data_IF_774843110066
#
_entry.id   IF_774843110066
#
_cell.length_a   1.000
_cell.length_b   1.000
_cell.length_c   1.000
_cell.angle_alpha   90.00
_cell.angle_beta   90.00
_cell.angle_gamma   90.00
#
_symmetry.space_group_name_H-M   'P 1'
#
loop_
_entity.id
_entity.type
_entity.pdbx_description
1 polymer ?
#
# COMPACT_ATOMS: atom_id res chain seq x y z
N UNK A 1 -5.67 15.55 -9.61
CA UNK A 1 -5.54 14.72 -10.94
C UNK A 1 -6.34 13.36 -10.32
N UNK A 2 -7.69 13.33 -10.84
CA UNK A 2 -8.56 12.48 -10.12
C UNK A 2 -8.36 10.96 -10.89
N UNK A 3 -7.74 10.12 -11.49
CA UNK A 3 -7.17 9.22 -12.41
C UNK A 3 -7.05 8.13 -11.30
N UNK A 4 -7.86 6.83 -12.24
CA UNK A 4 -8.04 5.72 -11.74
C UNK A 4 -6.90 5.32 -11.27
N UNK A 5 -6.52 4.46 -10.88
CA UNK A 5 -4.84 3.34 -10.35
C UNK A 5 -5.32 2.24 -11.62
N UNK A 6 -4.61 2.57 -12.55
CA UNK A 6 -4.01 1.76 -13.56
C UNK A 6 -2.71 1.00 -13.06
N UNK A 7 -2.94 -0.25 -13.00
CA UNK A 7 -1.46 -1.23 -12.53
C UNK A 7 -1.20 -1.66 -13.99
N UNK A 8 -1.51 -1.66 -14.94
CA UNK A 8 -1.15 -2.25 -16.02
C UNK A 8 -0.07 -1.71 -16.60
N UNK A 9 -0.13 -0.18 -16.46
CA UNK A 9 1.09 1.23 -16.65
C UNK A 9 2.63 0.40 -16.76
N UNK A 10 2.85 -0.24 -15.97
CA UNK A 10 4.31 -0.85 -15.63
C UNK A 10 3.98 -2.36 -16.20
N UNK A 11 3.03 -2.91 -16.55
CA UNK A 11 3.09 -4.28 -17.15
C UNK A 11 4.24 -4.46 -18.06
N UNK A 12 4.28 -6.04 -18.54
CA UNK A 12 5.30 -6.71 -19.61
C UNK A 12 4.49 -7.12 -20.58
N UNK A 13 4.31 -7.09 -21.57
CA UNK A 13 3.61 -7.56 -23.12
C UNK A 13 4.29 -8.39 -23.43
N UNK A 14 3.83 -9.60 -24.11
CA UNK A 14 4.03 -10.49 -24.76
C UNK A 14 2.70 -10.92 -25.86
N UNK A 15 3.16 -11.46 -27.06
CA UNK A 15 2.61 -11.62 -28.06
C UNK A 15 2.93 -12.78 -29.19
N UNK A 16 1.87 -13.57 -29.52
CA UNK A 16 2.08 -14.51 -30.93
C UNK A 16 2.89 -13.74 -32.07
N UNK A 17 3.20 -12.92 -32.07
CA UNK A 17 4.35 -12.91 -33.02
C UNK A 17 5.84 -12.79 -32.43
N UNK A 18 5.98 -12.87 -31.54
CA UNK A 18 7.36 -13.06 -30.46
C UNK A 18 8.15 -11.73 -30.10
N UNK A 19 7.45 -10.07 -30.48
CA UNK A 19 8.06 -9.10 -30.13
C UNK A 19 7.51 -8.32 -28.65
N UNK A 20 8.58 -8.77 -27.90
CA UNK A 20 8.22 -7.34 -26.69
C UNK A 20 7.79 -5.79 -27.02
N UNK A 21 6.95 -5.85 -26.23
CA UNK A 21 6.45 -4.40 -26.48
C UNK A 21 6.19 -3.71 -24.91
N UNK A 22 6.73 -2.29 -25.51
CA UNK A 22 6.58 -1.67 -23.70
C UNK A 22 4.80 -1.30 -24.24
N UNK A 23 4.55 -0.93 -22.62
CA UNK A 23 3.03 -0.63 -22.60
C UNK A 23 3.02 0.86 -23.48
N UNK A 24 3.84 1.38 -23.62
CA UNK A 24 3.71 2.93 -23.82
C UNK A 24 3.51 3.02 -25.36
N UNK A 25 3.63 1.93 -26.43
CA UNK A 25 3.80 1.19 -27.78
C UNK A 25 2.81 0.91 -28.26
N UNK A 26 1.43 0.14 -27.32
CA UNK A 26 0.41 -0.50 -27.61
C UNK A 26 0.67 -1.78 -28.21
N UNK A 27 0.18 -2.56 -28.98
CA UNK A 27 -0.12 -4.13 -29.33
C UNK A 27 -0.64 -4.35 -30.26
N UNK A 28 0.23 -4.57 -31.82
CA UNK A 28 0.17 -4.95 -32.78
C UNK A 28 0.88 -6.32 -33.14
N UNK A 29 0.20 -7.60 -33.41
CA UNK A 29 0.49 -8.74 -33.81
C UNK A 29 0.69 -8.90 -35.26
N UNK A 30 1.13 -9.51 -36.21
CA UNK A 30 1.36 -9.89 -37.24
C UNK A 30 -0.28 -10.30 -37.68
N UNK A 31 -0.65 -10.57 -39.09
CA UNK A 31 -1.96 -11.02 -39.61
C UNK A 31 -1.74 -12.76 -39.34
N UNK A 32 -2.09 -13.53 -38.12
CA UNK A 32 -2.31 -14.62 -38.34
C UNK A 32 -3.38 -15.58 -37.86
N UNK A 33 -3.43 -16.79 -37.53
CA UNK A 33 -3.92 -17.39 -36.92
C UNK A 33 -4.43 -17.33 -35.70
N UNK A 34 -5.58 -17.15 -35.36
CA UNK A 34 -5.74 -16.93 -33.89
C UNK A 34 -5.08 -15.59 -33.14
N UNK A 35 -4.36 -14.91 -33.43
CA UNK A 35 -3.62 -13.63 -32.47
C UNK A 35 -3.70 -13.69 -31.15
N UNK A 36 -2.81 -13.67 -30.66
CA UNK A 36 -3.28 -13.14 -29.12
C UNK A 36 -2.12 -12.10 -28.49
N UNK A 37 -2.30 -11.60 -27.44
CA UNK A 37 -1.49 -10.93 -26.34
C UNK A 37 -1.39 -11.48 -24.51
N UNK A 38 -0.24 -11.50 -24.41
CA UNK A 38 -0.40 -11.76 -22.85
C UNK A 38 0.08 -10.33 -21.85
N UNK A 39 -0.39 -10.06 -20.93
CA UNK A 39 -0.09 -8.92 -20.04
C UNK A 39 0.36 -9.78 -18.88
N UNK A 40 1.75 -9.28 -18.08
CA UNK A 40 1.83 -9.60 -17.00
C UNK A 40 1.70 -8.21 -16.34
N UNK A 41 1.45 -8.20 -15.31
CA UNK A 41 0.96 -7.08 -14.55
C UNK A 41 2.33 -7.11 -13.24
N UNK A 42 2.93 -8.19 -12.99
CA UNK A 42 4.39 -8.31 -12.58
C UNK A 42 4.06 -8.60 -11.01
N UNK A 43 2.85 -8.81 -10.30
CA UNK A 43 2.00 -9.20 -9.17
C UNK A 43 0.93 -9.08 -9.50
N UNK A 44 0.09 -10.52 -8.55
CA UNK A 44 -1.25 -10.06 -8.21
C UNK A 44 -1.92 -8.67 -7.68
N UNK A 45 -2.98 -8.53 -8.38
CA UNK A 45 -3.95 -6.92 -7.98
C UNK A 45 -5.22 -7.66 -8.11
N UNK A 46 -5.70 -6.75 -7.03
CA UNK A 46 -7.22 -7.08 -7.08
C UNK A 46 -8.27 -5.70 -8.24
N UNK A 47 -7.98 -6.10 -9.41
CA UNK A 47 -8.64 -5.64 -10.54
C UNK A 47 -10.37 -5.57 -10.56
N UNK A 48 -10.81 -4.42 -10.30
CA UNK A 48 -12.21 -4.29 -10.75
C UNK A 48 -12.76 -4.26 -12.52
N UNK A 49 -11.98 -3.52 -12.69
CA UNK A 49 -12.07 -3.42 -14.14
C UNK A 49 -11.30 -3.42 -15.22
N UNK A 50 -11.03 -3.93 -16.25
CA UNK A 50 -10.31 -3.91 -17.59
C UNK A 50 -10.77 -3.36 -18.96
N UNK A 51 -10.20 -2.16 -18.90
CA UNK A 51 -10.41 -1.58 -20.36
C UNK A 51 -9.27 -1.56 -21.49
N UNK A 52 -10.15 -2.00 -22.61
CA UNK A 52 -9.07 -2.66 -24.11
C UNK A 52 -9.35 -1.87 -25.05
N UNK A 53 -8.53 -0.57 -25.49
CA UNK A 53 -8.35 0.33 -26.53
C UNK A 53 -8.24 -0.10 -27.72
N UNK A 54 -9.15 -0.07 -28.75
CA UNK A 54 -8.82 -0.88 -29.92
C UNK A 54 -8.62 0.45 -31.03
N UNK A 55 -7.78 -0.28 -32.10
CA UNK A 55 -7.37 1.22 -33.13
C UNK A 55 -8.44 1.28 -34.26
N UNK A 56 -9.27 -0.51 -34.36
CA UNK A 56 -9.92 -1.06 -35.14
C UNK A 56 -11.35 -1.43 -34.37
N UNK A 57 -12.35 -1.57 -34.93
CA UNK A 57 -13.59 -2.12 -34.60
C UNK A 57 -13.12 -3.98 -34.63
N UNK A 58 -13.45 -4.56 -33.30
CA UNK A 58 -12.98 -6.09 -32.92
C UNK A 58 -14.10 -6.48 -32.42
N UNK A 59 -14.17 -7.88 -33.20
CA UNK A 59 -15.28 -9.11 -33.33
C UNK A 59 -14.56 -9.79 -32.88
N UNK A 60 -15.25 -11.09 -32.37
CA UNK A 60 -14.80 -12.48 -32.12
C UNK A 60 -13.35 -12.09 -31.29
N UNK A 61 -13.56 -11.39 -29.86
CA UNK A 61 -11.86 -11.41 -28.92
C UNK A 61 -13.25 -12.28 -27.86
N UNK A 62 -11.73 -12.91 -27.17
CA UNK A 62 -11.58 -13.75 -26.20
C UNK A 62 -10.61 -12.94 -25.21
N UNK A 63 -11.32 -12.38 -23.72
CA UNK A 63 -10.41 -12.25 -22.70
C UNK A 63 -10.51 -13.11 -21.85
N UNK A 64 -9.12 -12.99 -21.39
CA UNK A 64 -9.08 -14.06 -20.26
C UNK A 64 -8.25 -13.60 -19.09
N UNK A 65 -8.74 -14.39 -17.81
CA UNK A 65 -7.32 -13.95 -16.77
C UNK A 65 -7.03 -14.92 -15.76
N UNK A 66 -6.15 -14.44 -14.76
CA UNK A 66 -5.25 -15.70 -14.42
C UNK A 66 -4.47 -15.00 -13.41
N UNK A 67 -4.12 -15.82 -12.05
CA UNK A 67 -3.36 -15.33 -11.01
C UNK A 67 -1.86 -15.95 -10.95
N UNK A 68 -1.83 -16.98 -11.79
CA UNK A 68 -1.11 -18.49 -12.09
C UNK A 68 0.04 -19.06 -13.17
N UNK A 69 -1.17 -18.46 -14.32
CA UNK A 69 -0.97 -19.12 -15.67
C UNK A 69 -1.30 -20.40 -15.88
N UNK A 70 -1.79 -20.92 -14.94
CA UNK A 70 -2.47 -22.37 -14.11
C UNK A 70 -4.07 -22.45 -14.81
N UNK A 71 -4.41 -21.63 -14.12
CA UNK A 71 -6.17 -21.44 -14.24
C UNK A 71 -6.38 -20.09 -14.78
N UNK A 72 -7.38 -20.21 -15.93
CA UNK A 72 -7.85 -19.25 -16.86
C UNK A 72 -9.31 -18.67 -16.78
N UNK A 73 -9.70 -17.95 -16.49
CA UNK A 73 -11.25 -17.25 -16.24
C UNK A 73 -11.46 -16.37 -17.69
N UNK A 74 -12.72 -16.78 -18.19
CA UNK A 74 -12.66 -15.74 -19.33
C UNK A 74 -13.96 -14.41 -18.84
N UNK A 75 -13.41 -13.15 -19.42
CA UNK A 75 -14.61 -12.48 -18.91
C UNK A 75 -15.61 -11.65 -20.07
N UNK A 76 -16.47 -12.17 -19.40
CA UNK A 76 -17.89 -11.37 -20.19
C UNK A 76 -17.41 -9.73 -20.68
N UNK A 77 -17.55 -9.03 -21.38
CA UNK A 77 -17.56 -7.81 -22.11
C UNK A 77 -18.64 -7.07 -21.71
N UNK A 78 -18.73 -6.10 -20.69
CA UNK A 78 -19.90 -5.44 -20.02
C UNK A 78 -20.22 -4.43 -20.72
N UNK A 79 -19.42 -3.69 -21.66
CA UNK A 79 -19.97 -2.92 -22.90
C UNK A 79 -18.46 -2.72 -23.92
N UNK A 80 -19.19 -2.24 -25.56
CA UNK A 80 -18.44 -2.05 -26.48
C UNK A 80 -18.68 -0.99 -27.29
N UNK A 81 -17.73 -0.29 -27.53
CA UNK A 81 -17.91 0.56 -28.26
C UNK A 81 -17.05 0.25 -29.96
N UNK A 82 -17.39 1.33 -31.05
CA UNK A 82 -15.85 1.40 -32.02
C UNK A 82 -14.44 1.30 -31.60
N UNK A 83 -14.31 1.91 -30.91
CA UNK A 83 -12.62 2.62 -30.17
C UNK A 83 -12.25 1.77 -28.51
N UNK A 84 -13.40 0.85 -27.71
CA UNK A 84 -13.38 0.92 -26.46
C UNK A 84 -14.27 -0.66 -25.93
N UNK A 85 -13.39 -1.77 -25.39
CA UNK A 85 -14.08 -3.35 -24.77
C UNK A 85 -14.21 -2.69 -23.45
N UNK A 86 -15.03 -2.78 -22.54
CA UNK A 86 -14.91 -2.54 -21.36
C UNK A 86 -15.34 -4.20 -20.29
N UNK A 87 -14.25 -4.52 -19.47
CA UNK A 87 -15.23 -5.37 -19.14
C UNK A 87 -15.07 -4.97 -17.36
N UNK A 88 -15.96 -5.92 -16.46
CA UNK A 88 -15.92 -6.15 -15.45
C UNK A 88 -15.60 -7.17 -14.93
N UNK A 89 -14.74 -7.10 -13.00
CA UNK A 89 -14.68 -8.23 -12.89
C UNK A 89 -15.51 -8.08 -11.52
N UNK A 90 -15.30 -9.52 -10.96
CA UNK A 90 -16.16 -9.23 -9.75
C UNK A 90 -15.25 -8.95 -8.39
N UNK A 91 -16.07 -8.71 -7.38
CA UNK A 91 -14.83 -7.99 -6.46
C UNK A 91 -14.31 -9.33 -5.89
N UNK A 92 -13.03 -9.33 -5.14
CA UNK A 92 -12.09 -10.47 -4.89
C UNK A 92 -11.19 -11.23 -5.95
N UNK A 93 -11.39 -11.33 -7.32
CA UNK A 93 -10.44 -11.69 -7.90
C UNK A 93 -8.86 -11.15 -8.36
N UNK A 94 -7.76 -12.11 -7.90
CA UNK A 94 -6.97 -11.68 -8.27
C UNK A 94 -6.22 -11.64 -9.11
N UNK A 95 -5.91 -10.77 -9.84
CA UNK A 95 -5.24 -10.54 -11.48
C UNK A 95 -3.75 -10.50 -11.35
N UNK A 96 -2.93 -11.39 -12.24
CA UNK A 96 -1.45 -10.88 -12.67
C UNK A 96 -1.52 -10.99 -13.99
N UNK A 97 -2.01 -11.98 -14.86
CA UNK A 97 -2.21 -12.16 -16.11
C UNK A 97 -3.36 -11.54 -17.24
N UNK A 98 -3.19 -10.94 -17.65
CA UNK A 98 -4.31 -10.77 -18.27
C UNK A 98 -4.29 -11.13 -20.17
N UNK A 99 -4.86 -11.90 -20.95
CA UNK A 99 -5.04 -12.50 -22.49
C UNK A 99 -5.84 -12.16 -22.82
N UNK A 100 -5.69 -11.56 -24.74
CA UNK A 100 -6.18 -11.15 -25.63
C UNK A 100 -5.95 -12.23 -26.39
N UNK A 101 -7.38 -12.79 -27.36
CA UNK A 101 -7.01 -13.61 -28.02
C UNK A 101 -8.44 -13.16 -29.06
N UNK A 102 -8.13 -13.16 -30.19
CA UNK A 102 -9.42 -12.98 -31.56
C UNK A 102 -9.53 -14.32 -32.27
N UNK A 103 -10.87 -14.51 -32.47
CA UNK A 103 -10.52 -15.58 -33.72
C UNK A 103 -10.35 -15.46 -34.77
N UNK A 104 -9.65 -16.22 -35.87
CA UNK A 104 -9.86 -16.14 -36.97
C UNK A 104 -8.29 -15.81 -37.64
N UNK A 105 -8.13 -15.47 -38.94
CA UNK A 105 -6.71 -14.91 -39.32
C UNK A 105 -6.60 -13.60 -39.37
N UNK A 106 -6.37 -12.81 -38.52
CA UNK A 106 -6.29 -11.50 -38.16
C UNK A 106 -5.40 -10.60 -37.30
N UNK A 107 -5.09 -9.77 -36.94
CA UNK A 107 -4.16 -8.92 -36.55
C UNK A 107 -4.79 -8.79 -35.28
N UNK A 108 -4.11 -8.23 -34.02
CA UNK A 108 -4.89 -7.92 -33.04
C UNK A 108 -3.89 -6.09 -33.01
N UNK A 109 -4.79 -5.16 -32.44
CA UNK A 109 -4.07 -4.02 -33.15
C UNK A 109 -5.00 -3.14 -31.71
N UNK A 110 -4.62 -2.85 -30.91
CA UNK A 110 -4.81 -1.98 -29.44
C UNK A 110 -4.25 -0.66 -29.22
N UNK A 111 -4.77 0.13 -28.57
CA UNK A 111 -3.23 1.51 -28.67
C UNK A 111 -2.94 1.24 -26.68
N UNK A 112 -4.01 0.92 -26.42
CA UNK A 112 -3.57 0.83 -24.44
C UNK A 112 -4.42 -0.53 -23.90
N UNK A 113 -4.29 -1.13 -23.12
CA UNK A 113 -5.06 -2.15 -22.09
C UNK A 113 -5.00 -1.42 -20.42
N UNK A 114 -5.77 -1.02 -19.82
CA UNK A 114 -5.49 -0.61 -18.73
C UNK A 114 -6.32 -1.70 -17.54
N UNK A 115 -5.85 -2.06 -16.81
CA UNK A 115 -6.21 -2.57 -15.15
C UNK A 115 -6.65 -1.65 -14.36
N UNK A 116 -7.44 -1.88 -13.63
CA UNK A 116 -7.96 -0.87 -12.68
C UNK A 116 -8.13 -1.26 -11.62
N UNK A 117 -7.51 -0.54 -10.61
CA UNK A 117 -7.85 -1.12 -8.61
C UNK A 117 -8.74 -0.13 -8.53
N UNK A 118 -9.38 -0.24 -7.16
CA UNK A 118 -10.87 0.16 -6.45
C UNK A 118 -10.64 -0.43 -5.41
N UNK A 119 -11.62 0.43 -4.28
CA UNK A 119 -12.10 -0.19 -2.97
C UNK A 119 -10.55 -0.70 -2.09
N UNK A 120 -9.91 0.50 -2.24
CA UNK A 120 -8.39 0.25 -2.00
C UNK A 120 -8.23 1.42 -0.60
N UNK A 121 -7.83 1.32 0.42
CA UNK A 121 -6.87 1.77 1.47
C UNK A 121 -5.79 1.97 1.49
N UNK A 122 -5.05 3.23 1.28
CA UNK A 122 -4.30 3.31 1.21
C UNK A 122 -2.87 4.04 2.20
N UNK A 123 -2.03 3.49 2.91
CA UNK A 123 -0.90 4.18 3.46
C UNK A 123 0.04 4.64 3.15
N UNK A 124 0.01 5.86 2.94
CA UNK A 124 1.20 6.76 2.04
C UNK A 124 2.20 7.85 2.39
N UNK A 125 2.18 7.40 3.86
CA UNK A 125 3.22 8.58 5.13
C UNK A 125 4.34 8.80 4.28
N UNK A 126 4.84 9.80 4.19
CA UNK A 126 6.32 9.94 4.24
C UNK A 126 7.52 10.46 5.50
N UNK A 127 6.88 10.71 6.62
CA UNK A 127 7.17 11.01 8.03
C UNK A 127 8.20 10.02 8.70
N UNK A 128 7.92 10.31 10.01
CA UNK A 128 8.87 9.07 11.12
C UNK A 128 8.24 8.07 10.97
N UNK A 129 9.15 7.17 11.34
CA UNK A 129 8.50 5.77 11.18
C UNK A 129 7.19 5.39 12.22
N UNK A 130 7.43 6.02 13.17
CA UNK A 130 6.27 5.69 14.34
C UNK A 130 5.07 6.20 13.63
N UNK A 131 4.67 7.54 12.82
CA UNK A 131 3.97 7.44 12.27
C UNK A 131 3.03 7.02 10.74
N UNK A 132 4.54 6.59 10.27
CA UNK A 132 3.93 5.77 8.82
C UNK A 132 3.55 4.70 9.52
N UNK A 133 4.13 3.38 10.61
CA UNK A 133 3.56 2.71 10.91
C UNK A 133 1.77 2.47 12.10
N UNK A 134 1.74 3.61 12.17
CA UNK A 134 0.56 4.18 12.90
C UNK A 134 -0.76 4.09 11.20
N UNK A 135 0.01 4.95 10.45
CA UNK A 135 -0.99 4.92 9.42
C UNK A 135 -1.58 3.58 8.65
N UNK A 136 -0.18 3.12 8.61
CA UNK A 136 -0.19 1.46 7.88
C UNK A 136 -1.34 0.43 8.63
N UNK A 137 -1.16 0.17 9.93
CA UNK A 137 -1.77 -0.27 10.81
C UNK A 137 -3.59 0.49 10.95
N UNK A 138 -3.63 1.21 10.82
CA UNK A 138 -4.98 2.08 10.97
C UNK A 138 -5.76 2.01 9.37
N UNK A 139 -4.86 1.98 8.57
CA UNK A 139 -5.20 1.32 6.77
C UNK A 139 -5.74 -0.24 6.64
N UNK A 140 -4.93 -1.25 7.62
CA UNK A 140 -5.06 -2.43 7.62
C UNK A 140 -6.49 -2.36 8.62
N UNK A 141 -7.04 -1.57 9.35
CA UNK A 141 -8.39 -1.85 10.11
C UNK A 141 -9.10 -1.52 9.62
N UNK A 142 -8.84 -0.30 8.92
CA UNK A 142 -10.14 0.45 7.80
C UNK A 142 -10.58 -0.76 6.97
N UNK A 143 -9.68 -1.01 6.24
CA UNK A 143 -9.57 -1.87 5.02
C UNK A 143 -10.51 -3.03 5.71
N UNK A 144 -10.39 -4.40 5.98
CA UNK A 144 -10.45 -5.19 6.91
C UNK A 144 -12.48 -4.87 7.42
N UNK A 145 -12.35 -3.60 7.92
CA UNK A 145 -14.06 -3.58 8.51
C UNK A 145 -14.92 -3.27 7.76
N UNK A 146 -14.40 -2.48 6.20
CA UNK A 146 -15.24 -2.13 5.56
C UNK A 146 -14.99 -3.39 3.96
N UNK A 147 -14.59 -4.23 4.33
CA UNK A 147 -14.10 -5.43 3.29
C UNK A 147 -13.46 -4.98 1.72
N UNK A 148 -12.71 -3.75 2.31
CA UNK A 148 -11.79 -3.08 1.20
C UNK A 148 -10.15 -3.90 1.37
N UNK A 149 -9.63 -3.74 -0.28
CA UNK A 149 -8.19 -4.02 -0.34
C UNK A 149 -7.82 -3.34 0.51
N UNK A 150 -6.24 -3.18 0.98
CA UNK A 150 -5.13 -2.97 1.44
C UNK A 150 -4.16 -2.64 0.70
N UNK A 151 -3.11 -1.43 0.88
CA UNK A 151 -1.99 -1.36 0.06
C UNK A 151 -1.35 -0.35 0.98
N UNK A 152 -0.16 -0.09 0.70
CA UNK A 152 0.94 1.18 1.15
C UNK A 152 1.90 1.82 0.26
N UNK A 153 2.21 2.82 0.47
CA UNK A 153 3.27 3.48 -0.64
C UNK A 153 4.52 3.83 0.51
N UNK A 154 6.01 3.24 -0.05
CA UNK A 154 6.55 3.18 1.18
C UNK A 154 8.30 4.84 0.55
N UNK A 155 8.39 5.12 1.18
CA UNK A 155 9.74 6.27 1.06
C UNK A 155 10.53 5.84 1.73
N UNK A 156 12.03 5.30 1.43
CA UNK A 156 12.85 5.70 2.46
C UNK A 156 13.66 6.88 2.55
N UNK A 157 14.34 7.37 3.72
CA UNK A 157 14.22 8.85 3.82
C UNK A 157 15.71 8.62 4.61
N UNK A 158 16.55 9.61 3.77
CA UNK A 158 18.13 9.60 4.10
C UNK A 158 18.54 10.82 4.39
N UNK A 159 18.14 11.63 5.57
CA UNK A 159 18.27 13.34 5.84
C UNK A 159 19.18 13.13 6.99
N UNK A 160 20.44 13.01 6.37
CA UNK A 160 21.31 13.82 8.04
C UNK A 160 21.43 15.24 8.26
N UNK A 161 21.14 14.88 9.80
CA UNK A 161 20.94 16.36 10.32
C UNK A 161 22.01 16.83 11.48
N UNK A 162 23.16 15.37 11.15
CA UNK A 162 24.10 15.42 11.93
C UNK A 162 25.02 16.96 11.77
N UNK A 163 25.31 18.01 10.29
CA UNK A 163 26.14 18.86 10.32
C UNK A 163 27.05 19.34 10.98
N UNK A 164 27.59 18.50 11.38
CA UNK A 164 28.77 18.51 12.81
C UNK A 164 28.48 18.80 14.02
N UNK A 165 26.99 18.41 14.15
CA UNK A 165 26.84 18.51 15.99
C UNK A 165 26.30 16.84 15.95
N UNK A 166 27.00 16.29 17.09
CA UNK A 166 27.03 14.54 17.40
C UNK A 166 25.98 14.38 18.43
N UNK A 167 25.32 15.35 18.77
CA UNK A 167 23.69 15.37 19.25
C UNK A 167 22.65 15.38 18.57
N UNK A 168 22.93 15.44 17.08
CA UNK A 168 21.50 15.26 16.04
C UNK A 168 21.47 14.34 15.75
N UNK A 169 20.84 13.61 16.22
CA UNK A 169 20.07 12.31 15.53
C UNK A 169 19.41 12.69 13.74
N UNK A 170 19.75 12.35 13.00
CA UNK A 170 19.36 12.44 11.77
C UNK A 170 17.96 11.38 11.27
N UNK A 171 17.38 11.78 10.68
CA UNK A 171 16.20 11.06 10.19
C UNK A 171 16.53 10.06 9.08
N UNK A 172 16.51 8.81 9.19
CA UNK A 172 17.13 7.62 8.40
C UNK A 172 15.39 6.74 8.71
N UNK A 173 14.70 6.69 7.20
CA UNK A 173 13.64 5.57 6.96
C UNK A 173 15.05 4.05 6.27
N UNK A 174 14.65 3.19 6.24
CA UNK A 174 15.29 1.91 5.48
C UNK A 174 14.65 2.13 4.50
N UNK A 175 14.48 1.11 3.32
CA UNK A 175 14.30 1.14 1.88
C UNK A 175 12.91 -0.30 2.41
N UNK A 176 12.20 -0.08 1.73
CA UNK A 176 10.92 -1.46 2.17
C UNK A 176 11.48 -2.76 2.24
N UNK A 177 12.32 -3.10 1.44
CA UNK A 177 12.86 -4.63 1.23
C UNK A 177 14.10 -4.91 2.43
N UNK A 178 14.54 -3.78 3.52
CA UNK A 178 14.59 -3.92 4.93
C UNK A 178 13.83 -4.23 5.78
N UNK A 179 12.59 -3.58 6.02
CA UNK A 179 11.57 -3.26 6.92
C UNK A 179 10.41 -4.85 6.61
N UNK A 180 9.94 -4.81 5.24
CA UNK A 180 9.24 -5.75 4.96
C UNK A 180 9.81 -7.27 4.21
N UNK A 181 8.79 -8.17 4.45
CA UNK A 181 9.45 -8.98 3.70
C UNK A 181 8.83 -9.25 2.40
N UNK A 182 9.72 -10.11 1.32
CA UNK A 182 9.28 -9.98 -0.11
C UNK A 182 7.77 -10.45 -0.38
N UNK A 183 7.12 -11.06 0.87
CA UNK A 183 5.96 -11.40 0.16
C UNK A 183 5.06 -10.52 0.76
N UNK A 184 5.22 -9.89 1.74
CA UNK A 184 4.53 -8.40 2.16
C UNK A 184 4.00 -7.26 1.08
N UNK A 185 5.80 -7.19 0.88
CA UNK A 185 5.76 -6.47 -0.42
C UNK A 185 5.17 -6.42 -1.71
N UNK A 186 5.36 -7.74 -2.35
CA UNK A 186 4.37 -8.43 -3.23
C UNK A 186 2.72 -8.32 -2.81
N UNK A 187 2.49 -8.52 -1.95
CA UNK A 187 0.93 -8.02 -1.36
C UNK A 187 0.16 -7.03 -2.03
N UNK A 188 1.26 -5.83 -1.22
CA UNK A 188 0.47 -4.66 -0.45
C UNK A 188 0.98 -3.56 -1.17
N UNK A 189 2.44 -3.55 -1.86
CA UNK A 189 3.42 -2.06 -2.40
C UNK A 189 2.63 -2.05 -3.20
N UNK A 190 2.62 -0.59 -3.17
CA UNK A 190 1.88 0.39 -4.33
C UNK A 190 2.81 1.73 -4.56
N UNK A 191 4.45 1.34 -4.12
CA UNK A 191 4.93 2.15 -4.42
C UNK A 191 5.34 2.85 -5.26
N UNK A 192 5.55 2.27 -6.52
CA UNK A 192 5.64 2.40 -7.64
C UNK A 192 4.40 3.27 -8.33
N UNK A 193 3.19 3.03 -8.25
CA UNK A 193 2.06 3.21 -8.78
C UNK A 193 1.46 4.84 -8.47
N UNK A 194 1.61 4.94 -6.87
CA UNK A 194 0.67 6.16 -6.18
C UNK A 194 1.94 6.73 -5.54
N UNK A 195 1.73 8.13 -5.24
CA UNK A 195 2.53 8.97 -4.51
C UNK A 195 2.32 9.20 -3.20
N UNK A 196 3.10 9.39 -2.47
CA UNK A 196 2.99 9.83 -0.76
C UNK A 196 2.17 10.89 -0.39
N UNK A 197 0.92 10.46 0.67
CA UNK A 197 0.07 11.36 1.41
C UNK A 197 0.47 11.75 3.20
N UNK A 198 -0.13 12.81 3.21
CA UNK A 198 0.51 13.12 4.63
C UNK A 198 -1.48 13.36 5.67
N UNK A 199 -2.61 12.77 4.93
CA UNK A 199 -3.88 12.67 5.34
C UNK A 199 -3.87 12.94 6.83
N UNK A 200 -4.24 13.21 7.50
CA UNK A 200 -4.05 13.11 8.93
C UNK A 200 -5.60 12.71 9.13
N UNK A 201 -6.69 12.82 8.63
CA UNK A 201 -8.30 12.52 9.32
C UNK A 201 -8.81 12.24 7.83
N UNK A 202 -9.71 11.25 8.12
CA UNK A 202 -10.53 11.01 7.02
C UNK A 202 -12.19 11.25 6.89
N UNK A 203 -12.56 12.21 6.31
CA UNK A 203 -13.89 13.29 6.12
C UNK A 203 -14.61 12.35 6.98
N UNK A 204 -15.43 11.42 6.96
CA UNK A 204 -16.43 10.67 7.75
C UNK A 204 -16.32 9.86 8.93
N UNK A 205 -17.62 10.71 9.23
CA UNK A 205 -17.45 10.27 10.99
C UNK A 205 -17.42 8.52 10.98
N UNK A 206 -18.21 8.12 10.19
CA UNK A 206 -18.95 6.59 10.24
C UNK A 206 -17.40 5.75 9.57
N UNK A 207 -17.05 4.48 10.31
CA UNK A 207 -16.17 3.72 9.29
C UNK A 207 -17.30 3.25 8.26
N UNK A 208 -18.34 2.10 8.95
CA UNK A 208 -18.88 2.05 7.16
C UNK A 208 -19.67 3.20 6.12
N UNK A 209 -19.71 4.39 6.73
CA UNK A 209 -19.99 5.59 5.38
C UNK A 209 -18.95 5.44 4.11
N UNK A 210 -17.64 4.91 4.68
CA UNK A 210 -16.57 5.20 3.42
C UNK A 210 -16.67 4.05 2.72
N UNK A 211 -17.81 3.01 2.74
CA UNK A 211 -18.46 2.49 1.10
C UNK A 211 -19.17 3.22 0.61
N UNK A 212 -19.61 4.31 1.22
CA UNK A 212 -20.35 4.89 -0.14
C UNK A 212 -20.31 6.14 -1.03
N UNK A 213 -20.18 5.97 -2.03
CA UNK A 213 -19.62 6.95 -3.42
C UNK A 213 -20.07 8.11 -3.14
N UNK A 214 -19.52 9.60 -3.98
CA UNK A 214 -17.91 9.06 -3.95
C UNK A 214 -16.73 9.07 -3.24
N UNK A 215 -15.87 8.27 -3.37
CA UNK A 215 -14.72 8.05 -2.22
C UNK A 215 -13.77 9.45 -2.54
N UNK A 216 -12.77 9.69 -1.77
CA UNK A 216 -12.10 10.57 -1.87
C UNK A 216 -10.87 10.38 -3.26
N UNK A 217 -10.73 9.84 -3.96
CA UNK A 217 -9.88 9.03 -4.83
C UNK A 217 -10.62 7.95 -5.44
N UNK A 218 -10.60 8.10 -6.83
CA UNK A 218 -11.35 6.89 -7.97
C UNK A 218 -10.92 5.97 -7.54
N UNK A 219 -10.13 5.28 -7.00
CA UNK A 219 -9.40 3.66 -6.51
C UNK A 219 -9.72 3.48 -4.85
N UNK A 220 -10.31 4.65 -4.31
CA UNK A 220 -10.79 4.31 -2.48
C UNK A 220 -10.03 5.97 -2.20
N UNK A 221 -9.32 5.59 -0.43
CA UNK A 221 -8.48 6.48 0.44
C UNK A 221 -7.51 6.48 0.51
N UNK A 222 -6.96 7.87 1.23
CA UNK A 222 -5.79 7.39 1.83
C UNK A 222 -5.99 7.02 3.36
N UNK A 223 -5.23 6.18 4.45
CA UNK A 223 -5.24 5.98 5.42
C UNK A 223 -4.95 7.10 6.42
N UNK A 224 -5.49 7.67 7.30
CA UNK A 224 -5.62 8.42 8.43
C UNK A 224 -4.29 8.26 9.37
N UNK A 225 -3.70 8.93 10.05
CA UNK A 225 -2.87 9.11 11.10
C UNK A 225 -3.59 9.14 12.47
N UNK A 226 -4.54 8.94 12.11
CA UNK A 226 -5.67 8.54 13.71
C UNK A 226 -6.81 7.85 13.56
N UNK A 227 -7.20 7.67 14.70
CA UNK A 227 -8.30 6.58 14.39
C UNK A 227 -9.52 7.84 15.47
N UNK A 228 -10.33 7.97 14.53
CA UNK A 228 -11.54 9.24 15.21
C UNK A 228 -13.07 8.61 14.47
N UNK A 229 -12.98 7.58 14.57
CA UNK A 229 -14.72 7.13 13.78
C UNK A 229 -15.96 6.90 14.71
N UNK A 230 -16.85 7.69 15.09
CA UNK A 230 -17.79 7.39 16.32
C UNK A 230 -18.48 6.47 16.41
N UNK A 231 -18.72 5.69 15.61
CA UNK A 231 -19.64 4.06 15.39
C UNK A 231 -18.66 2.87 15.95
N UNK A 232 -17.07 2.93 16.27
CA UNK A 232 -15.99 2.12 16.39
C UNK A 232 -15.28 2.51 17.70
N UNK A 233 -15.25 1.78 19.14
CA UNK A 233 -14.81 1.90 20.20
C UNK A 233 -13.14 1.63 20.51
N UNK A 234 -12.67 2.22 21.71
CA UNK A 234 -11.39 2.30 21.67
C UNK A 234 -11.08 0.88 22.16
N UNK A 235 -11.71 0.07 23.12
CA UNK A 235 -11.66 -1.18 23.21
C UNK A 235 -11.30 -2.04 22.00
N UNK A 236 -12.20 -1.90 21.19
CA UNK A 236 -11.85 -2.72 19.76
C UNK A 236 -11.03 -2.58 18.90
N UNK A 237 -10.90 -0.93 19.04
CA UNK A 237 -9.48 -0.33 18.23
C UNK A 237 -8.25 -0.89 18.18
N UNK A 238 -7.47 -1.20 20.07
CA UNK A 238 -6.93 -1.53 20.47
C UNK A 238 -6.36 -3.19 20.47
N UNK A 239 -7.53 -3.74 20.02
CA UNK A 239 -7.42 -5.32 19.79
C UNK A 239 -7.13 -5.07 18.40
N UNK A 240 -8.09 -4.96 17.90
CA UNK A 240 -7.61 -4.82 16.25
C UNK A 240 -5.79 -4.26 15.64
N UNK A 241 -5.84 -3.18 16.71
CA UNK A 241 -4.43 -2.08 16.34
C UNK A 241 -3.67 -3.67 16.40
N UNK A 242 -3.63 -4.28 17.46
CA UNK A 242 -2.63 -5.46 17.85
C UNK A 242 -2.68 -6.96 16.67
N UNK A 243 -3.52 -7.42 17.01
CA UNK A 243 -3.93 -8.07 15.73
C UNK A 243 -3.11 -7.57 14.13
N UNK A 244 -3.98 -6.30 13.67
CA UNK A 244 -3.29 -5.72 12.59
C UNK A 244 -1.27 -5.49 12.69
N UNK A 245 -0.83 -5.32 13.88
CA UNK A 245 0.55 -5.02 13.79
C UNK A 245 1.28 -6.83 13.48
N UNK A 246 0.82 -7.58 14.04
CA UNK A 246 1.51 -9.05 14.20
C UNK A 246 0.81 -9.44 12.68
N UNK A 247 -0.09 -9.02 12.06
CA UNK A 247 0.08 -9.55 10.30
C UNK A 247 0.79 -8.91 9.70
N UNK A 248 1.89 -7.82 9.51
CA UNK A 248 2.59 -7.26 8.78
C UNK A 248 3.55 -8.71 8.95
N UNK A 249 4.08 -8.62 7.74
CA UNK A 249 5.47 -9.74 7.09
C UNK A 249 6.49 -8.71 7.71
N UNK A 250 7.14 -8.62 8.30
CA UNK A 250 8.71 -7.55 8.48
C UNK A 250 9.50 -8.77 8.18
N UNK A 251 10.60 -8.05 7.77
CA UNK A 251 12.37 -8.42 7.15
C UNK A 251 12.74 -9.37 8.25
N UNK A 252 13.21 -10.15 8.09
CA UNK A 252 13.52 -11.74 8.70
C UNK A 252 14.65 -10.95 9.76
N UNK A 253 15.36 -9.61 9.67
CA UNK A 253 16.51 -8.99 10.38
C UNK A 253 15.55 -8.41 11.87
N UNK A 254 13.82 -7.89 11.71
CA UNK A 254 13.19 -7.32 12.39
C UNK A 254 13.01 -8.37 13.32
N UNK A 255 12.26 -9.70 12.53
CA UNK A 255 11.80 -10.39 13.18
C UNK A 255 12.66 -11.13 14.52
N UNK A 256 13.96 -11.53 14.02
CA UNK A 256 14.74 -11.77 14.62
C UNK A 256 14.86 -10.66 16.21
N UNK A 257 14.70 -9.60 15.79
CA UNK A 257 14.98 -8.20 16.99
C UNK A 257 14.25 -8.58 17.85
N UNK A 258 12.83 -8.89 17.17
CA UNK A 258 11.33 -9.26 18.11
C UNK A 258 11.32 -10.29 19.14
N UNK A 259 12.23 -12.06 18.40
CA UNK A 259 12.11 -13.04 18.84
C UNK A 259 13.35 -12.65 19.91
N UNK A 260 14.78 -12.00 20.39
CA UNK A 260 15.28 -11.30 21.45
C UNK A 260 14.30 -10.08 21.82
N UNK A 261 13.85 -10.03 22.11
CA UNK A 261 13.00 -9.06 23.06
C UNK A 261 11.95 -9.40 23.21
N UNK A 262 11.31 -10.83 23.04
CA UNK A 262 10.82 -12.12 23.96
C UNK A 262 11.38 -13.08 24.87
N UNK A 263 12.97 -12.91 24.24
CA UNK A 263 13.56 -13.72 25.39
C UNK A 263 14.27 -13.36 26.29
N UNK A 264 14.51 -11.81 26.03
CA UNK A 264 14.85 -10.81 27.17
C UNK A 264 13.61 -10.78 28.25
N UNK A 265 12.69 -10.52 27.50
CA UNK A 265 10.97 -9.88 28.72
C UNK A 265 11.21 -11.29 29.60
N UNK A 266 11.26 -12.52 29.55
CA UNK A 266 10.73 -13.32 29.39
C UNK A 266 11.62 -13.50 31.13
N UNK A 267 13.38 -13.12 30.70
CA UNK A 267 13.58 -13.27 31.48
C UNK A 267 14.42 -12.31 32.50
N UNK A 268 13.76 -10.93 32.34
CA UNK A 268 13.12 -9.78 33.05
C UNK A 268 12.24 -9.87 33.95
N UNK A 269 10.76 -10.84 33.61
CA UNK A 269 9.82 -10.74 33.98
C UNK A 269 9.11 -9.71 34.27
N UNK A 270 8.58 -9.04 35.50
CA UNK A 270 7.45 -8.14 36.02
C UNK A 270 8.60 -6.52 35.27
N UNK A 271 8.47 -5.92 34.39
CA UNK A 271 9.39 -4.69 34.66
C UNK A 271 7.98 -3.18 34.21
N UNK A 272 8.35 -2.22 34.55
CA UNK A 272 8.15 -1.01 34.18
C UNK A 272 9.15 0.04 33.24
N UNK A 273 8.12 0.04 32.08
CA UNK A 273 8.93 0.50 31.14
C UNK A 273 8.62 2.44 31.31
N UNK A 274 9.50 3.48 30.67
CA UNK A 274 9.23 4.68 30.64
C UNK A 274 9.58 5.45 29.67
N UNK A 275 8.38 5.79 28.57
CA UNK A 275 8.82 6.16 27.25
C UNK A 275 8.83 7.82 27.33
N UNK A 276 10.29 8.46 27.64
CA UNK A 276 10.63 9.90 27.43
C UNK A 276 10.53 10.56 26.13
N UNK A 277 9.82 11.49 25.88
CA UNK A 277 10.43 12.24 24.51
C UNK A 277 10.83 13.37 25.14
N UNK A 278 12.12 14.33 24.46
CA UNK A 278 12.32 15.18 24.61
C UNK A 278 14.20 15.70 24.16
N UNK A 279 14.90 14.86 24.82
CA UNK A 279 16.43 15.29 24.23
C UNK A 279 16.09 15.80 22.94
N UNK A 280 16.05 15.08 21.51
CA UNK A 280 15.90 15.55 20.63
C UNK A 280 15.42 17.04 20.07
N UNK A 281 14.47 17.44 21.24
CA UNK A 281 13.70 18.20 21.06
C UNK A 281 14.28 19.67 21.74
N UNK A 282 15.58 19.53 22.80
CA UNK A 282 16.34 20.93 23.04
C UNK A 282 17.36 21.17 22.79
N UNK A 283 18.11 19.86 21.92
CA UNK A 283 19.57 20.05 21.19
C UNK A 283 19.67 19.79 19.68
N UNK A 284 20.11 20.29 18.94
CA UNK A 284 20.03 20.39 17.63
C UNK A 284 19.20 21.31 17.30
N UNK A 285 19.75 21.54 15.54
CA UNK A 285 19.48 22.83 14.75
C UNK A 285 17.96 23.06 14.16
N UNK A 286 17.68 21.53 13.88
CA UNK A 286 16.14 21.10 13.55
C UNK A 286 15.01 21.40 14.88
N UNK A 287 15.74 21.36 15.95
CA UNK A 287 14.65 21.81 17.03
C UNK A 287 14.07 23.13 17.38
N UNK A 288 15.29 24.50 16.83
CA UNK A 288 14.44 25.55 16.19
C UNK A 288 13.41 25.60 15.52
N UNK A 289 13.15 24.92 14.42
CA UNK A 289 12.04 24.66 12.81
C UNK A 289 10.84 24.18 13.82
N UNK A 290 11.00 23.43 14.40
CA UNK A 290 9.99 22.25 15.09
C UNK A 290 9.03 22.61 16.64
N UNK A 291 10.20 23.62 17.19
CA UNK A 291 10.50 24.00 18.43
C UNK A 291 8.50 24.46 19.24
N UNK A 292 8.03 24.87 18.03
CA UNK A 292 6.74 25.44 18.42
C UNK A 292 5.76 23.37 18.79
N UNK A 293 5.90 23.07 17.65
CA UNK A 293 5.06 21.39 17.86
C UNK A 293 5.94 20.81 19.21
N UNK A 294 6.48 20.88 18.85
CA UNK A 294 7.86 19.84 19.75
C UNK A 294 8.00 20.31 21.32
N UNK A 295 7.97 21.44 21.96
CA UNK A 295 7.98 22.20 23.37
C UNK A 295 6.76 21.37 24.23
N UNK A 296 5.59 21.67 23.97
CA UNK A 296 4.74 20.94 24.91
C UNK A 296 5.01 19.73 25.43
N UNK A 297 5.93 18.63 24.32
CA UNK A 297 6.17 17.04 24.65
C UNK A 297 7.40 16.88 25.05
N UNK A 298 7.93 17.74 25.42
CA UNK A 298 9.44 17.96 26.65
C UNK A 298 8.92 17.28 27.76
N UNK A 299 9.20 16.12 28.17
CA UNK A 299 8.63 15.24 29.40
C UNK A 299 9.55 15.79 30.44
N UNK A 300 9.35 16.42 31.76
CA UNK A 300 10.24 16.76 32.94
C UNK A 300 10.81 15.37 33.62
N UNK A 301 12.31 15.69 33.45
CA UNK A 301 13.31 14.49 33.94
C UNK A 301 13.08 14.84 35.22
N UNK A 302 12.90 15.42 36.08
CA UNK A 302 12.23 15.29 37.51
C UNK A 302 11.55 14.56 37.69
N UNK A 303 10.35 14.78 36.91
CA UNK A 303 8.99 13.53 37.03
C UNK A 303 9.23 12.20 36.51
N UNK A 304 9.91 11.90 35.31
CA UNK A 304 10.43 10.91 35.73
C UNK A 304 11.43 9.90 36.47
N UNK A 305 12.86 11.05 36.89
CA UNK A 305 13.62 10.07 38.08
C UNK A 305 12.79 10.03 39.22
N UNK A 306 11.27 10.85 39.80
CA UNK A 306 10.65 10.52 41.28
C UNK A 306 10.12 8.93 40.57
N UNK A 307 9.43 9.21 39.55
CA UNK A 307 8.27 7.71 39.04
C UNK A 307 9.76 6.14 39.37
N UNK A 308 10.41 6.76 38.75
CA UNK A 308 11.92 5.63 38.99
C UNK A 308 12.14 5.21 39.67
N UNK A 309 12.20 6.22 41.35
CA UNK A 309 12.55 5.84 42.38
C UNK A 309 11.45 5.42 43.07
N UNK A 310 10.20 5.22 43.09
CA UNK A 310 9.12 4.91 43.20
C UNK A 310 8.79 3.86 43.23
N UNK A 311 9.53 3.35 42.14
CA UNK A 311 9.15 1.67 41.49
C UNK A 311 10.91 0.81 42.44
N UNK A 312 11.78 1.59 42.49
CA UNK A 312 12.61 0.75 42.79
C UNK A 312 12.68 0.65 44.87
N UNK A 313 11.74 1.60 45.23
CA UNK A 313 11.19 1.55 46.32
C UNK A 313 9.87 0.42 46.84
N UNK A 314 9.26 -0.09 45.67
CA UNK A 314 7.84 -0.71 45.53
C UNK A 314 7.97 -2.41 45.25
N UNK A 315 9.42 -2.23 44.33
CA UNK A 315 9.71 -3.64 43.65
C UNK A 315 11.09 -4.34 44.43
#
# INVERSE_FOLDING_TARGET
>A
MSDMLNVASKAIISSSSNKKQLYEEGILTEVEENPWCSIDLGRNFPCSSIKIYNLKTIDNVKVEVSSDLNEWQELSISSQNDSELHLQILPQFQIRYIRVSRIGYVSLEFSKIEAYVTDLIVSARDDALGSRMYALINGMIIAKKIGFNFGYVWKDIWLDWQNGDDNAAGMEIDPENLVFDEKFIMLYSYSNYLCNNTTLVVKKKKLQNLKELPYDYPWGYYAPLGYSFDDYSDENYRKDFKECFFEIHFHKNIQIMFDEVEKLTLKLGQFVSFHLRGIETIHGSGSKTLQKACYYKVFPYEIALEGIKQELKSN
#
